data_IF_245106378181
#
_entry.id   IF_245106378181
#
_cell.length_a   1.000
_cell.length_b   1.000
_cell.length_c   1.000
_cell.angle_alpha   90.00
_cell.angle_beta   90.00
_cell.angle_gamma   90.00
#
_symmetry.space_group_name_H-M   'P 1'
#
loop_
_entity.id
_entity.type
_entity.pdbx_description
1 polymer ?
#
# COMPACT_ATOMS: atom_id res chain seq x y z
N UNK A 1 -15.37 5.28 -4.28
CA UNK A 1 -14.34 4.21 -3.99
C UNK A 1 -13.04 5.46 -4.19
N UNK A 2 -11.90 4.96 -3.10
CA UNK A 2 -11.45 5.62 -2.28
C UNK A 2 -9.88 4.81 -2.63
N UNK A 3 -8.41 5.48 -3.51
CA UNK A 3 -7.34 5.02 -3.67
C UNK A 3 -6.24 5.44 -3.10
N UNK A 4 -5.68 4.84 -1.93
CA UNK A 4 -4.63 5.77 -1.38
C UNK A 4 -3.18 4.41 -1.82
N UNK A 5 -2.14 5.60 -2.26
CA UNK A 5 -1.28 5.50 -2.78
C UNK A 5 -0.12 5.52 -1.14
N UNK A 6 0.98 4.68 -1.13
CA UNK A 6 2.19 5.01 -0.49
C UNK A 6 3.55 4.60 -1.06
N UNK A 7 4.13 5.73 -1.69
CA UNK A 7 5.29 5.57 -2.50
C UNK A 7 6.35 4.83 -1.83
N UNK A 8 7.23 4.32 -2.10
CA UNK A 8 8.66 3.65 -1.23
C UNK A 8 9.50 3.27 -2.43
N UNK A 9 10.66 3.68 -2.03
CA UNK A 9 11.71 2.89 -2.64
C UNK A 9 12.50 1.93 -2.32
N UNK A 10 12.37 0.94 -3.20
CA UNK A 10 13.15 -0.60 -3.23
C UNK A 10 15.01 0.02 -3.09
N UNK A 11 14.98 0.51 -3.11
CA UNK A 11 16.92 1.02 -3.07
C UNK A 11 17.46 0.83 -1.70
N UNK A 12 18.22 0.29 -1.44
CA UNK A 12 18.86 0.10 -0.26
C UNK A 12 19.47 1.41 0.67
N UNK A 13 19.41 2.26 -0.41
CA UNK A 13 19.96 4.02 0.10
C UNK A 13 18.52 4.48 0.38
N UNK A 14 17.43 3.89 0.41
CA UNK A 14 16.60 4.61 0.96
C UNK A 14 15.52 4.04 1.99
N UNK A 15 16.71 2.92 2.61
CA UNK A 15 15.62 2.05 3.41
C UNK A 15 15.15 2.58 4.94
N UNK A 16 16.13 3.71 5.20
CA UNK A 16 14.95 4.06 6.60
C UNK A 16 15.01 5.92 5.83
N UNK A 17 14.57 6.16 4.90
CA UNK A 17 13.72 7.13 4.87
C UNK A 17 12.66 7.37 4.61
N UNK A 18 12.20 8.37 4.54
CA UNK A 18 11.16 8.76 4.26
C UNK A 18 10.06 7.94 3.65
N UNK A 19 10.64 7.66 2.39
CA UNK A 19 10.06 6.71 1.15
C UNK A 19 9.87 5.65 1.86
N UNK A 20 10.40 4.88 2.59
CA UNK A 20 9.84 3.85 3.47
C UNK A 20 8.85 3.89 4.39
N UNK A 21 8.80 5.37 5.01
CA UNK A 21 7.93 5.07 6.42
C UNK A 21 6.50 5.36 5.27
N UNK A 22 6.54 5.78 4.08
CA UNK A 22 4.91 5.35 3.48
C UNK A 22 4.53 4.02 3.52
N UNK A 23 5.27 3.17 3.02
CA UNK A 23 5.31 1.65 3.24
C UNK A 23 4.96 0.88 4.57
N UNK A 24 5.27 1.67 5.40
CA UNK A 24 5.06 1.24 6.89
C UNK A 24 3.84 1.69 7.30
N UNK A 25 3.50 2.99 6.55
CA UNK A 25 2.24 3.42 7.09
C UNK A 25 0.90 2.67 6.63
N UNK A 26 1.04 2.47 5.15
CA UNK A 26 0.25 1.44 4.22
C UNK A 26 -0.32 0.35 4.78
N UNK A 27 0.98 -0.38 5.29
CA UNK A 27 1.36 -1.50 5.85
C UNK A 27 0.02 -2.06 6.84
N UNK A 28 0.60 -1.09 8.01
CA UNK A 28 -0.50 -0.49 9.03
C UNK A 28 -2.00 -0.50 8.98
N UNK A 29 -1.68 0.51 8.03
CA UNK A 29 -3.59 0.49 7.67
C UNK A 29 -3.86 -0.63 6.84
N UNK A 30 -3.64 -1.23 6.69
CA UNK A 30 -4.02 -2.78 5.77
C UNK A 30 -4.24 -3.46 6.57
N UNK A 31 -3.23 -3.52 7.31
CA UNK A 31 -3.63 -5.09 8.73
C UNK A 31 -5.05 -4.09 9.67
N UNK A 32 -5.44 -2.46 9.57
CA UNK A 32 -6.42 -2.34 10.22
C UNK A 32 -7.34 -2.37 9.67
N UNK A 33 -7.45 -2.37 8.35
CA UNK A 33 -8.52 -2.75 7.67
C UNK A 33 -8.46 -4.78 7.49
N UNK A 34 -7.95 -5.18 7.88
CA UNK A 34 -8.31 -6.44 7.42
C UNK A 34 -7.85 -7.20 6.07
N UNK A 35 -6.93 -6.17 5.18
CA UNK A 35 -6.46 -6.10 3.88
C UNK A 35 -5.52 -6.79 3.24
N UNK A 36 -5.35 -7.48 2.64
CA UNK A 36 -3.66 -8.43 2.20
C UNK A 36 -3.88 -7.73 0.73
N UNK A 37 -2.25 -7.25 1.13
CA UNK A 37 -1.58 -7.25 -0.39
C UNK A 37 -1.46 -8.45 -1.17
N UNK A 38 -1.94 -7.59 -2.55
CA UNK A 38 -1.70 -8.91 -3.61
C UNK A 38 -1.14 -7.87 -5.17
N UNK A 39 0.26 -8.99 -5.05
CA UNK A 39 0.91 -8.82 -6.26
C UNK A 39 0.26 -8.54 -7.72
N UNK A 40 0.57 -7.62 -8.18
CA UNK A 40 -0.22 -7.61 -9.40
C UNK A 40 1.10 -7.07 -10.28
N UNK A 41 1.54 -8.43 -11.09
CA UNK A 41 2.77 -7.50 -12.08
C UNK A 41 2.04 -6.91 -13.49
N UNK A 42 0.76 -7.40 -13.87
CA UNK A 42 0.08 -6.38 -14.67
C UNK A 42 0.31 -4.42 -14.49
N UNK A 43 0.10 -4.35 -13.29
CA UNK A 43 0.34 -3.13 -12.52
C UNK A 43 1.77 -2.61 -12.01
N UNK A 44 2.77 -3.20 -11.80
CA UNK A 44 3.84 -3.17 -11.21
C UNK A 44 3.57 -2.64 -9.61
N UNK A 45 3.05 -3.40 -9.37
CA UNK A 45 2.11 -2.70 -7.84
C UNK A 45 1.65 -3.98 -7.23
N UNK A 46 1.71 -3.60 -5.88
CA UNK A 46 0.73 -4.70 -4.84
C UNK A 46 -0.20 -3.72 -4.16
N UNK A 47 -1.29 -4.51 -4.62
CA UNK A 47 -2.87 -4.10 -4.26
C UNK A 47 -3.66 -4.90 -3.20
N UNK A 48 -3.88 -4.21 -2.16
CA UNK A 48 -5.08 -4.22 -1.30
C UNK A 48 -6.47 -3.70 -1.11
N UNK A 49 -7.47 -4.90 -0.86
CA UNK A 49 -8.63 -4.24 -1.54
C UNK A 49 -9.66 -4.22 0.52
N UNK A 50 -10.36 -3.24 0.11
CA UNK A 50 -11.08 -3.41 1.78
C UNK A 50 -12.62 -2.23 1.36
N UNK A 51 -13.32 -2.28 2.31
CA UNK A 51 -14.00 -1.42 2.40
C UNK A 51 -14.38 -1.34 3.59
N UNK A 52 -14.97 0.45 3.88
CA UNK A 52 -15.37 1.36 5.04
C UNK A 52 -16.72 1.85 4.69
N UNK A 53 -17.43 1.38 5.82
CA UNK A 53 -18.66 2.28 6.00
C UNK A 53 -19.32 2.63 4.45
N UNK A 54 -19.26 0.92 3.55
CA UNK A 54 -20.18 1.04 2.20
C UNK A 54 -19.00 1.17 1.53
N UNK A 55 -18.06 2.11 1.47
CA UNK A 55 -16.99 2.78 -0.06
C UNK A 55 -16.14 1.79 0.61
N UNK A 56 -15.86 1.69 -0.85
CA UNK A 56 -14.30 0.54 -1.34
C UNK A 56 -13.01 1.24 -1.42
N UNK A 57 -12.00 0.65 -0.80
CA UNK A 57 -10.77 1.33 -0.29
C UNK A 57 -9.82 0.58 -0.97
N UNK A 58 -8.94 0.91 -1.65
CA UNK A 58 -7.92 0.18 -2.28
C UNK A 58 -6.36 1.12 -2.14
N UNK A 59 -5.70 0.28 -1.63
CA UNK A 59 -4.39 0.60 -1.10
C UNK A 59 -3.32 0.14 -1.92
N UNK A 60 -2.72 0.65 -2.49
CA UNK A 60 -1.26 0.57 -3.48
C UNK A 60 0.03 0.98 -3.12
N UNK A 61 0.91 -0.12 -3.35
CA UNK A 61 2.20 -0.32 -3.25
C UNK A 61 3.14 0.13 -4.38
N UNK A 62 3.18 0.77 -5.57
CA UNK A 62 3.90 0.66 -6.45
C UNK A 62 5.39 0.58 -6.32
N UNK A 63 5.75 -0.60 -7.25
CA UNK A 63 6.85 -1.55 -6.92
C UNK A 63 7.86 -0.52 -7.87
#
# INVERSE_FOLDING_TARGET
MKIIFAQGNPGNQYEKTRHNIGWMIIDKLAKQLDADFIHKPKFSASIAESSLNGEKILLVKPL
#
